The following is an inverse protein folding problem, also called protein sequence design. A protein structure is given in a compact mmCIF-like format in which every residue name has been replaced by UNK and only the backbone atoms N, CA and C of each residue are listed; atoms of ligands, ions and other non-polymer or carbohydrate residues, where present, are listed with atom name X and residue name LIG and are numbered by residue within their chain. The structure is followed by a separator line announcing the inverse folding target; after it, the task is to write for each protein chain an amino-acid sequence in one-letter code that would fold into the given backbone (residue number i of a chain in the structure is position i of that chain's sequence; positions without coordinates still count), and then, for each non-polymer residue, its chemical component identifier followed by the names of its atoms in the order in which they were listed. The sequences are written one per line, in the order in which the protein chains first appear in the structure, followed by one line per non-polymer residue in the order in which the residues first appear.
data_IF_380148246216
#
_entry.id   IF_380148246216
#
_cell.length_a   1.000
_cell.length_b   1.000
_cell.length_c   1.000
_cell.angle_alpha   90.00
_cell.angle_beta   90.00
_cell.angle_gamma   90.00
#
_symmetry.space_group_name_H-M   'P 1'
#
loop_
_entity.id
_entity.type
_entity.pdbx_description
1 polymer ?
#
# COMPACT_ATOMS: atom_id res chain seq x y z
N UNK A 1 -25.40 5.07 4.88
CA UNK A 1 -24.07 5.94 5.63
C UNK A 1 -23.62 4.71 6.71
N UNK A 2 -24.52 4.24 7.22
CA UNK A 2 -23.74 2.77 8.24
C UNK A 2 -22.86 2.28 8.45
N UNK A 3 -23.36 1.06 7.02
CA UNK A 3 -22.22 0.98 6.57
C UNK A 3 -21.04 0.76 5.74
N UNK A 4 -20.87 2.33 5.03
CA UNK A 4 -19.50 2.60 4.91
C UNK A 4 -18.73 2.90 6.08
N UNK A 5 -19.06 3.52 6.84
CA UNK A 5 -18.33 3.68 8.10
C UNK A 5 -17.56 2.55 8.75
N UNK A 6 -19.04 1.67 9.03
CA UNK A 6 -18.00 0.54 9.01
C UNK A 6 -17.38 -0.06 8.74
N UNK A 7 -16.93 -0.52 7.60
CA UNK A 7 -16.05 -0.64 6.49
C UNK A 7 -14.75 0.29 6.77
N UNK A 8 -14.95 1.47 6.88
CA UNK A 8 -13.90 2.39 7.03
C UNK A 8 -13.23 1.86 8.21
N UNK A 9 -14.30 1.93 9.55
CA UNK A 9 -13.86 1.31 10.70
C UNK A 9 -12.82 0.07 11.05
N UNK A 10 -13.38 -0.57 10.36
CA UNK A 10 -12.90 -2.37 10.35
C UNK A 10 -11.22 -2.36 9.63
N UNK A 11 -11.37 -1.55 8.14
CA UNK A 11 -10.01 -1.07 7.71
C UNK A 11 -9.49 -0.66 8.88
N UNK A 12 -9.66 0.51 9.14
CA UNK A 12 -9.05 1.08 9.92
C UNK A 12 -7.94 0.25 11.70
N UNK A 13 -9.12 -0.46 11.75
CA UNK A 13 -8.72 -1.80 13.16
C UNK A 13 -7.76 -2.92 12.21
N UNK A 14 -8.21 -3.24 11.21
CA UNK A 14 -7.05 -4.07 10.47
C UNK A 14 -5.51 -3.70 10.36
N UNK A 15 -5.38 -2.31 9.96
CA UNK A 15 -4.24 -1.71 9.53
C UNK A 15 -3.37 -1.05 10.92
N UNK A 16 -4.43 -0.95 11.86
CA UNK A 16 -3.61 -1.00 13.35
C UNK A 16 -3.00 -1.70 13.95
N UNK A 17 -3.84 -3.07 13.73
CA UNK A 17 -3.25 -4.49 14.08
C UNK A 17 -2.15 -5.33 13.43
N UNK A 18 -2.28 -5.05 12.66
CA UNK A 18 -1.22 -5.27 10.71
C UNK A 18 -0.12 -4.02 11.43
N UNK A 19 -0.49 -3.11 11.68
CA UNK A 19 1.26 -2.12 12.17
C UNK A 19 1.58 -2.35 13.21
N UNK A 20 0.54 -2.54 14.32
CA UNK A 20 1.21 -3.38 15.70
C UNK A 20 2.21 -4.78 15.21
N UNK A 21 1.58 -5.47 14.71
CA UNK A 21 2.37 -6.73 14.58
C UNK A 21 3.55 -6.84 13.61
N UNK A 22 3.68 -5.31 12.62
CA UNK A 22 4.44 -5.79 11.81
C UNK A 22 5.69 -5.06 12.49
N UNK A 23 5.50 -4.06 13.29
CA UNK A 23 6.34 -3.29 14.40
C UNK A 23 6.99 -4.52 15.75
N UNK A 24 6.17 -5.68 15.84
CA UNK A 24 6.84 -6.43 16.69
C UNK A 24 7.66 -7.76 16.07
N UNK A 25 6.85 -8.13 14.73
CA UNK A 25 8.00 -8.84 13.95
C UNK A 25 9.24 -8.29 13.42
N UNK A 26 9.34 -6.77 13.41
CA UNK A 26 10.40 -6.17 13.15
C UNK A 26 11.11 -5.55 13.66
N UNK A 27 11.66 -6.21 15.17
CA UNK A 27 12.12 -5.66 16.37
C UNK A 27 13.28 -7.12 16.09
N UNK A 28 12.45 -8.18 15.78
CA UNK A 28 13.95 -9.33 15.57
C UNK A 28 14.66 -8.57 14.79
N UNK A 29 15.39 -7.19 13.98
CA UNK A 29 16.14 -6.65 13.27
C UNK A 29 17.19 -6.47 14.69
N UNK A 30 16.73 -6.10 16.21
CA UNK A 30 17.91 -5.84 17.21
C UNK A 30 18.96 -7.27 16.99
N UNK A 31 17.85 -8.64 16.85
CA UNK A 31 18.58 -9.90 16.89
C UNK A 31 20.01 -10.23 17.00
N UNK A 32 19.88 -9.56 15.07
CA UNK A 32 21.59 -9.76 14.54
C UNK A 32 21.95 -8.50 13.71
N UNK A 33 23.09 -7.59 14.77
CA UNK A 33 23.51 -6.44 14.28
C UNK A 33 24.23 -7.03 12.89
N UNK A 34 24.42 -8.20 12.54
CA UNK A 34 25.20 -8.32 11.17
C UNK A 34 24.16 -7.63 9.63
N UNK A 35 22.73 -7.88 10.02
CA UNK A 35 21.62 -7.20 9.34
C UNK A 35 21.48 -5.69 9.45
N UNK A 36 22.00 -4.93 10.45
CA UNK A 36 21.67 -3.75 10.43
C UNK A 36 22.28 -3.00 9.15
N UNK A 37 23.08 -2.84 8.57
CA UNK A 37 24.31 -2.68 7.35
C UNK A 37 22.79 -2.51 6.14
N UNK A 38 22.12 -3.55 5.60
CA UNK A 38 21.73 -3.64 4.34
C UNK A 38 20.36 -4.14 4.90
N UNK A 39 19.66 -3.63 5.83
CA UNK A 39 18.51 -3.19 6.60
C UNK A 39 17.83 -1.91 7.01
N UNK A 40 18.36 -1.74 7.79
CA UNK A 40 19.03 -0.54 8.38
C UNK A 40 18.27 0.73 8.05
N UNK A 41 18.15 0.94 7.05
CA UNK A 41 18.16 2.28 5.62
C UNK A 41 17.59 3.85 6.46
N UNK A 42 16.96 3.85 7.40
CA UNK A 42 16.11 4.74 7.39
C UNK A 42 17.41 5.50 8.82
N UNK A 43 17.69 4.43 9.73
CA UNK A 43 18.75 4.73 10.97
C UNK A 43 20.31 5.17 10.29
N UNK A 44 20.31 4.49 8.87
CA UNK A 44 21.79 4.96 8.12
C UNK A 44 21.55 6.16 7.32
N UNK A 45 20.31 6.97 7.25
CA UNK A 45 20.09 8.03 6.50
C UNK A 45 20.04 8.64 7.77
N UNK A 46 19.71 8.93 8.90
CA UNK A 46 19.52 9.87 9.92
C UNK A 46 21.09 9.80 10.55
N UNK A 47 21.91 8.96 10.84
CA UNK A 47 22.89 8.50 11.98
C UNK A 47 24.00 8.27 11.23
N UNK A 48 24.23 7.72 9.72
CA UNK A 48 25.02 7.35 9.08
C UNK A 48 25.34 5.88 9.38
N UNK A 49 26.60 5.64 10.01
CA UNK A 49 27.31 4.17 10.17
C UNK A 49 26.51 3.54 11.70
N UNK A 50 25.92 2.72 12.23
CA UNK A 50 25.23 2.11 13.33
C UNK A 50 26.12 1.77 13.84
N UNK A 51 26.35 1.67 14.97
CA UNK A 51 27.39 1.36 15.57
C UNK A 51 26.59 0.51 16.87
N UNK A 52 25.24 1.17 17.50
CA UNK A 52 24.55 0.55 18.49
C UNK A 52 22.92 0.45 18.03
N UNK A 53 22.29 0.01 18.80
CA UNK A 53 20.97 -0.88 18.82
C UNK A 53 19.62 0.41 19.18
N UNK A 54 20.36 1.80 19.83
CA UNK A 54 19.52 2.76 20.33
C UNK A 54 19.73 3.45 18.78
N UNK A 55 20.52 3.42 17.99
CA UNK A 55 20.35 4.56 16.75
C UNK A 55 19.51 3.87 15.66
N UNK A 56 18.66 2.89 16.02
CA UNK A 56 17.30 2.10 15.07
C UNK A 56 16.30 2.81 15.34
N UNK A 57 16.31 3.34 14.14
CA UNK A 57 14.79 3.89 14.22
C UNK A 57 13.71 2.38 14.23
N UNK A 58 12.60 2.67 14.60
CA UNK A 58 11.42 1.95 14.87
C UNK A 58 10.86 1.48 12.83
N UNK A 59 11.09 2.97 12.31
CA UNK A 59 10.24 2.87 10.74
C UNK A 59 11.68 1.53 10.05
N UNK A 60 12.86 1.00 10.24
CA UNK A 60 13.27 0.17 10.14
C UNK A 60 12.67 -1.24 10.19
N UNK A 61 12.66 -1.61 11.41
CA UNK A 61 11.16 -2.80 11.96
C UNK A 61 10.28 -2.99 11.00
N UNK A 62 9.49 -2.06 10.53
CA UNK A 62 8.27 -1.93 9.09
C UNK A 62 9.68 -3.00 7.79
N UNK A 63 11.02 -2.20 7.57
CA UNK A 63 11.16 -2.36 6.46
C UNK A 63 11.77 -3.55 6.30
N UNK A 64 12.34 -3.98 7.83
CA UNK A 64 12.92 -5.41 8.27
C UNK A 64 11.48 -6.58 7.73
N UNK A 65 10.55 -6.46 8.52
CA UNK A 65 9.17 -7.06 8.51
C UNK A 65 9.08 -7.15 7.06
N UNK A 66 9.03 -5.95 6.25
CA UNK A 66 8.61 -6.04 4.77
C UNK A 66 9.55 -6.74 3.87
N UNK A 67 11.10 -7.09 4.14
CA UNK A 67 11.53 -7.86 3.31
C UNK A 67 11.62 -9.17 3.98
N UNK A 68 11.48 -9.63 5.19
CA UNK A 68 11.45 -10.90 5.82
C UNK A 68 10.26 -11.38 6.07
N UNK A 69 9.22 -10.64 6.46
CA UNK A 69 8.26 -11.48 7.05
C UNK A 69 6.92 -10.27 6.50
N UNK A 70 6.70 -10.41 5.14
CA UNK A 70 5.96 -9.48 4.23
C UNK A 70 4.79 -9.88 5.02
N UNK A 71 4.24 -10.69 5.83
CA UNK A 71 2.26 -10.94 5.96
C UNK A 71 1.89 -10.03 6.49
N UNK A 72 2.22 -9.01 7.52
CA UNK A 72 1.91 -8.09 8.15
C UNK A 72 1.71 -6.60 7.76
N UNK A 73 2.96 -6.34 6.57
CA UNK A 73 3.00 -5.29 5.30
C UNK A 73 2.18 -5.09 4.46
N UNK A 74 1.77 -7.03 4.04
CA UNK A 74 0.77 -6.73 3.06
C UNK A 74 -0.27 -6.34 3.58
N UNK A 75 -0.97 -7.02 4.84
CA UNK A 75 -2.54 -5.90 5.57
C UNK A 75 -2.07 -4.72 5.13
N UNK A 76 -0.94 -4.05 5.52
CA UNK A 76 -0.93 -2.43 6.15
C UNK A 76 -1.35 -1.98 4.35
N UNK A 77 -0.36 -2.71 3.58
CA UNK A 77 -1.05 -1.96 1.90
C UNK A 77 -2.50 -2.54 1.67
N UNK A 78 -2.97 -3.60 1.79
CA UNK A 78 -4.35 -3.39 1.48
C UNK A 78 -5.64 -2.99 1.88
N UNK A 79 -5.56 -2.97 3.36
CA UNK A 79 -6.11 -1.79 4.10
C UNK A 79 -5.93 -0.25 4.14
N UNK A 80 -4.85 0.07 3.51
CA UNK A 80 -4.61 1.68 3.50
C UNK A 80 -4.93 1.77 1.92
N UNK A 81 -4.75 1.02 0.96
CA UNK A 81 -5.04 1.18 -0.42
C UNK A 81 -6.55 1.15 -0.56
N UNK A 82 -7.41 0.14 0.55
CA UNK A 82 -8.76 0.58 0.34
C UNK A 82 -9.45 1.95 1.38
N UNK A 83 -8.72 1.98 2.10
CA UNK A 83 -9.41 3.80 2.87
C UNK A 83 -8.86 4.53 2.26
N UNK A 84 -7.81 4.66 1.35
CA UNK A 84 -7.84 5.80 0.20
C UNK A 84 -8.79 5.72 -0.93
N UNK A 85 -8.82 4.21 -1.25
CA UNK A 85 -10.50 4.24 -2.42
C UNK A 85 -11.38 4.74 -2.06
N UNK A 86 -11.77 4.10 -0.96
CA UNK A 86 -12.97 4.60 0.33
C UNK A 86 -13.56 6.11 0.41
N UNK A 87 -12.35 6.90 0.41
CA UNK A 87 -12.14 8.23 1.14
C UNK A 87 -12.75 8.69 -0.23
N UNK A 88 -12.01 8.35 -1.51
CA UNK A 88 -11.88 9.41 -3.00
C UNK A 88 -13.36 8.61 -3.28
N UNK A 89 -13.67 7.61 -3.03
CA UNK A 89 -15.03 7.69 -3.42
C UNK A 89 -16.00 8.20 -3.02
N UNK A 90 -15.99 8.39 -1.46
CA UNK A 90 -16.97 9.35 -0.69
C UNK A 90 -17.01 10.74 -1.54
N UNK A 91 -15.59 11.42 -1.73
CA UNK A 91 -15.39 12.67 -2.11
C UNK A 91 -15.79 12.37 -3.85
N UNK A 92 -15.60 11.89 -4.52
CA UNK A 92 -15.97 11.93 -5.79
C UNK A 92 -17.15 10.99 -6.23
N UNK A 93 -18.18 9.98 -5.48
CA UNK A 93 -19.48 9.80 -6.10
C UNK A 93 -19.97 10.42 -6.57
N UNK A 94 -20.08 11.57 -6.44
CA UNK A 94 -20.85 12.78 -7.36
C UNK A 94 -20.46 12.77 -9.29
N UNK A 95 -18.87 12.40 -9.15
CA UNK A 95 -18.73 12.92 -10.48
C UNK A 95 -17.95 11.37 -10.82
N UNK A 96 -18.83 10.46 -11.34
CA UNK A 96 -17.87 9.42 -11.39
C UNK A 96 -16.61 9.26 -12.79
N UNK A 97 -16.53 10.68 -13.81
CA UNK A 97 -15.57 10.72 -15.13
C UNK A 97 -14.07 11.32 -13.79
N UNK A 98 -14.13 12.00 -12.61
CA UNK A 98 -13.15 12.65 -11.37
C UNK A 98 -12.64 11.44 -10.43
N UNK A 99 -13.65 10.15 -10.15
CA UNK A 99 -13.63 9.56 -9.63
C UNK A 99 -12.64 8.14 -10.55
N UNK A 100 -13.04 7.92 -11.79
CA UNK A 100 -12.56 6.88 -12.92
C UNK A 100 -10.50 7.77 -12.93
N UNK A 101 -10.25 8.47 -12.89
CA UNK A 101 -9.39 9.76 -13.15
C UNK A 101 -8.83 9.39 -11.74
N UNK A 102 -9.59 9.50 -11.15
CA UNK A 102 -8.54 9.29 -9.74
C UNK A 102 -7.84 7.62 -9.75
N UNK A 103 -8.74 6.60 -9.51
CA UNK A 103 -8.26 5.28 -9.98
C UNK A 103 -6.91 5.25 -11.17
N UNK A 104 -7.34 5.84 -12.28
CA UNK A 104 -6.36 5.97 -13.33
C UNK A 104 -4.70 6.10 -12.82
N UNK A 105 -4.68 7.72 -12.40
CA UNK A 105 -3.48 7.83 -11.28
C UNK A 105 -3.41 6.62 -10.42
N UNK A 106 -3.89 6.41 -9.78
CA UNK A 106 -3.99 5.11 -8.65
C UNK A 106 -3.15 3.60 -9.22
N UNK A 107 -3.36 3.65 -10.37
CA UNK A 107 -2.97 2.46 -11.31
C UNK A 107 -1.40 2.97 -11.89
N UNK A 108 -1.32 4.10 -12.26
CA UNK A 108 -0.03 4.47 -12.71
C UNK A 108 1.40 4.45 -11.52
N UNK A 109 0.70 4.79 -10.66
CA UNK A 109 1.35 4.89 -9.17
C UNK A 109 2.18 3.56 -8.84
N UNK A 110 0.40 2.41 -8.60
CA UNK A 110 0.86 0.82 -8.36
C UNK A 110 2.13 0.23 -9.43
N UNK A 111 1.71 0.87 -10.70
CA UNK A 111 2.91 0.08 -11.92
C UNK A 111 4.44 0.91 -11.73
N UNK A 112 4.09 1.73 -11.24
CA UNK A 112 5.64 2.88 -10.99
C UNK A 112 6.31 1.88 -10.19
N UNK A 113 5.78 1.22 -8.92
CA UNK A 113 6.38 0.90 -7.47
C UNK A 113 6.68 -0.42 -8.03
N UNK A 114 5.59 -1.34 -8.98
CA UNK A 114 5.50 -2.42 -9.53
C UNK A 114 7.03 -2.60 -9.89
N UNK A 115 7.35 -1.61 -10.75
CA UNK A 115 8.49 -1.27 -11.61
C UNK A 115 10.19 -1.54 -10.87
N UNK A 116 9.85 -0.17 -9.95
CA UNK A 116 10.91 0.03 -8.92
C UNK A 116 11.27 -1.08 -8.02
N UNK A 117 10.23 -1.64 -7.73
CA UNK A 117 10.12 -3.18 -6.90
C UNK A 117 11.26 -4.60 -7.31
N UNK A 118 10.86 -4.53 -8.50
CA UNK A 118 11.00 -5.34 -9.61
C UNK A 118 11.74 -6.36 -9.53
N UNK A 119 13.04 -5.65 -9.56
CA UNK A 119 14.37 -6.31 -9.46
C UNK A 119 14.85 -6.48 -8.06
N UNK A 120 14.18 -6.38 -6.57
CA UNK A 120 14.46 -6.92 -5.56
C UNK A 120 14.91 -8.66 -5.52
N UNK A 121 16.01 -9.32 -5.32
CA UNK A 121 16.02 -10.47 -4.83
C UNK A 121 15.35 -10.90 -3.61
N UNK A 122 14.39 -10.18 -2.89
CA UNK A 122 14.04 -10.95 -1.68
C UNK A 122 12.27 -11.18 -1.80
N UNK A 123 11.80 -12.69 -0.93
CA UNK A 123 10.46 -12.91 -0.73
C UNK A 123 9.76 -11.65 -0.49
N UNK A 124 10.06 -10.58 0.19
CA UNK A 124 8.50 -9.59 0.52
C UNK A 124 8.92 -8.62 -0.94
N UNK A 125 10.23 -8.42 -1.06
CA UNK A 125 9.62 -7.68 -2.67
C UNK A 125 9.23 -8.68 -3.94
N UNK A 126 9.41 -9.54 -4.15
CA UNK A 126 9.05 -10.41 -4.57
C UNK A 126 6.80 -10.51 -4.92
N UNK A 127 6.34 -10.39 -3.70
CA UNK A 127 5.48 -10.44 -2.88
C UNK A 127 4.73 -9.03 -3.11
N UNK A 128 5.30 -7.68 -2.89
CA UNK A 128 5.13 -6.45 -3.06
C UNK A 128 5.37 -6.03 -4.63
N UNK A 129 6.22 -7.16 -5.42
CA UNK A 129 5.86 -6.64 -6.68
C UNK A 129 4.40 -6.70 -7.53
N UNK A 130 4.15 -7.98 -7.11
CA UNK A 130 2.82 -8.87 -7.31
C UNK A 130 1.80 -7.91 -6.90
N UNK A 131 1.77 -7.58 -5.97
CA UNK A 131 0.37 -6.73 -4.78
C UNK A 131 0.35 -5.56 -5.38
N UNK A 132 1.67 -4.68 -5.89
CA UNK A 132 0.84 -3.79 -6.86
C UNK A 132 0.67 -3.59 -7.85
N UNK A 133 1.26 -4.91 -8.83
CA UNK A 133 0.95 -5.24 -10.05
C UNK A 133 -0.93 -5.61 -10.17
N UNK A 134 -0.74 -6.64 -9.10
CA UNK A 134 -1.93 -6.88 -9.57
C UNK A 134 -3.20 -5.73 -9.15
N UNK A 135 -2.51 -4.86 -8.03
CA UNK A 135 -3.92 -3.61 -7.02
C UNK A 135 -3.49 -2.66 -8.66
N UNK A 136 -2.79 -2.30 -9.60
CA UNK A 136 -2.91 -1.52 -11.00
C UNK A 136 -3.87 -2.43 -12.06
N UNK A 137 -3.43 -3.13 -12.18
CA UNK A 137 -4.68 -3.75 -13.01
C UNK A 137 -5.84 -3.93 -12.58
N UNK A 138 -6.67 -3.74 -11.02
CA UNK A 138 -8.44 -3.78 -10.41
C UNK A 138 -8.32 -2.46 -10.72
N UNK A 139 -7.45 -1.26 -10.51
CA UNK A 139 -8.06 -0.10 -11.02
C UNK A 139 -8.19 0.54 -11.93
N UNK A 140 -7.59 0.14 -13.19
CA UNK A 140 -7.44 0.19 -14.56
C UNK A 140 -8.72 -0.20 -14.49
N UNK A 141 -8.92 -1.31 -15.02
CA UNK A 141 -10.01 -2.56 -15.02
C UNK A 141 -11.00 -1.17 -14.54
N UNK A 142 -11.13 -1.22 -13.18
CA UNK A 142 -12.04 -0.53 -12.35
C UNK A 142 -12.71 0.89 -13.51
N UNK A 143 -11.50 1.29 -13.81
CA UNK A 143 -11.88 2.63 -14.39
C UNK A 143 -12.52 2.52 -15.73
N UNK A 144 -12.16 1.72 -16.36
CA UNK A 144 -12.28 1.59 -17.73
C UNK A 144 -13.97 0.88 -17.65
N UNK A 145 -14.73 -0.13 -16.57
CA UNK A 145 -15.77 -0.30 -16.42
C UNK A 145 -17.05 1.25 -16.15
N UNK A 146 -16.11 1.94 -15.28
CA UNK A 146 -16.98 3.18 -14.87
C UNK A 146 -16.98 4.24 -15.86
N UNK A 147 -15.95 4.46 -16.84
CA UNK A 147 -16.35 5.21 -18.19
C UNK A 147 -16.99 4.79 -18.94
N UNK A 148 -17.28 3.80 -19.29
CA UNK A 148 -17.88 2.56 -20.18
C UNK A 148 -19.34 2.73 -19.65
N UNK A 149 -19.49 2.72 -18.63
CA UNK A 149 -20.80 2.72 -17.48
C UNK A 149 -21.54 4.71 -17.91
N UNK A 150 -20.45 4.95 -18.05
CA UNK A 150 -21.28 6.15 -17.79
C UNK A 150 -21.39 6.72 -19.60
N UNK A 151 -20.56 6.56 -20.28
CA UNK A 151 -21.16 6.61 -22.08
C UNK A 151 -22.36 5.90 -21.93
N UNK A 152 -22.76 4.78 -22.03
CA UNK A 152 -23.61 4.49 -21.98
C UNK A 152 -24.88 5.17 -21.43
N UNK A 153 -25.30 5.69 -20.58
CA UNK A 153 -26.33 6.54 -20.11
C UNK A 153 -26.16 7.81 -20.41
N UNK A 154 -25.25 8.21 -21.40
CA UNK A 154 -25.04 9.83 -22.03
C UNK A 154 -25.85 9.34 -23.54
N UNK A 155 -25.78 8.55 -23.88
CA UNK A 155 -26.37 7.85 -25.14
C UNK A 155 -27.77 8.05 -25.58
N UNK A 156 -28.14 6.97 -24.05
CA UNK A 156 -29.70 7.12 -23.83
C UNK A 156 -30.27 8.50 -23.83
N UNK A 157 -30.08 9.32 -23.09
CA UNK A 157 -30.55 10.61 -22.82
C UNK A 157 -30.59 11.43 -24.30
N UNK A 158 -29.78 11.18 -25.31
CA UNK A 158 -29.93 12.09 -26.39
C UNK A 158 -30.48 11.36 -27.87
N UNK A 159 -30.65 10.11 -27.83
CA UNK A 159 -31.62 9.55 -28.55
C UNK A 159 -32.88 9.94 -28.05
#
# INVERSE_FOLDING_TARGET
MFKMTLKTGVLMIILAIAAFAAWVDGSALLDDPWDWQHTALFSQFFHGSISAEHQISQLDFFLYSAKFRPFYPVLMIISSLGLIVLSAYHLLKKEPKRFAYFLFVMSAGAFALSYGISSSPTVGGFIFFLLWLASGILFILSAAWILRKGSFRQDQVNA
#
